data_IF_072340454865
#
_entry.id   IF_072340454865
#
_cell.length_a   1.000
_cell.length_b   1.000
_cell.length_c   1.000
_cell.angle_alpha   90.00
_cell.angle_beta   90.00
_cell.angle_gamma   90.00
#
_symmetry.space_group_name_H-M   'P 1'
#
loop_
_entity.id
_entity.type
_entity.pdbx_description
1 polymer ?
#
# COMPACT_ATOMS: atom_id res chain seq x y z
N UNK A 1 7.03 14.95 25.49
CA UNK A 1 8.62 14.12 25.44
C UNK A 1 9.40 14.52 24.27
N UNK A 2 10.43 14.33 24.20
CA UNK A 2 11.25 14.45 22.45
C UNK A 2 10.67 13.09 21.75
N UNK A 3 10.37 12.84 20.72
CA UNK A 3 10.34 11.45 20.03
C UNK A 3 11.36 11.34 18.92
N UNK A 4 12.16 10.54 18.73
CA UNK A 4 13.18 10.74 17.80
C UNK A 4 13.12 9.11 17.00
N UNK A 5 13.73 9.43 16.31
CA UNK A 5 13.86 7.82 15.03
C UNK A 5 14.27 6.83 15.62
N UNK A 6 13.50 5.94 16.05
CA UNK A 6 14.03 4.44 16.32
C UNK A 6 14.12 3.47 15.47
N UNK A 7 15.03 3.17 14.61
CA UNK A 7 15.61 2.17 13.76
C UNK A 7 16.29 0.82 14.26
N UNK A 8 15.14 -0.18 13.80
CA UNK A 8 15.77 -1.77 14.17
C UNK A 8 16.09 -2.68 12.99
N UNK A 9 16.87 -2.46 12.40
CA UNK A 9 17.19 -2.88 10.88
C UNK A 9 16.28 -2.21 10.03
N UNK A 10 14.83 -3.07 9.62
CA UNK A 10 14.62 -2.28 8.48
C UNK A 10 12.84 -1.92 9.48
N UNK A 11 12.74 -1.93 10.71
CA UNK A 11 12.07 -1.54 11.58
C UNK A 11 11.57 -0.25 12.24
N UNK A 12 11.06 0.90 11.82
CA UNK A 12 11.16 2.21 12.51
C UNK A 12 10.09 1.49 13.68
N UNK A 13 10.38 2.17 15.19
CA UNK A 13 9.66 1.65 16.92
C UNK A 13 8.89 3.07 17.15
N UNK A 14 9.40 3.67 16.19
CA UNK A 14 8.38 4.88 16.57
C UNK A 14 8.14 5.86 15.62
N UNK A 15 7.05 6.27 15.65
CA UNK A 15 6.09 7.56 14.42
C UNK A 15 6.14 8.85 14.77
N UNK A 16 6.18 9.67 14.39
CA UNK A 16 6.10 11.14 14.95
C UNK A 16 4.76 11.63 14.57
N UNK A 17 3.73 12.13 15.62
CA UNK A 17 2.21 12.44 15.05
C UNK A 17 2.16 14.03 13.85
N UNK A 18 3.06 14.47 14.88
CA UNK A 18 3.22 16.00 13.89
C UNK A 18 3.86 16.10 12.47
N UNK A 19 4.67 15.18 12.66
CA UNK A 19 5.22 14.42 10.85
C UNK A 19 4.07 13.56 10.16
N UNK A 20 3.65 12.38 10.77
CA UNK A 20 2.30 12.11 10.29
C UNK A 20 1.85 13.42 9.29
N UNK A 21 1.30 14.00 9.90
CA UNK A 21 0.20 15.14 9.69
C UNK A 21 0.87 15.73 8.37
N UNK A 22 2.17 16.34 8.83
CA UNK A 22 2.70 16.93 7.75
C UNK A 22 2.89 15.97 6.45
N UNK A 23 2.90 14.64 6.54
CA UNK A 23 3.03 13.83 5.12
C UNK A 23 2.10 13.44 4.53
N UNK A 24 0.47 13.62 5.54
CA UNK A 24 -0.85 13.59 4.92
C UNK A 24 -0.84 14.79 4.37
N UNK A 25 -0.71 15.83 5.17
CA UNK A 25 -1.04 17.16 3.99
C UNK A 25 -0.32 17.55 2.80
N UNK A 26 0.82 16.91 2.96
CA UNK A 26 1.61 16.94 2.05
C UNK A 26 1.14 16.19 0.41
N UNK A 27 0.82 14.97 0.78
CA UNK A 27 -0.01 14.19 -0.33
C UNK A 27 -1.43 14.94 -0.76
N UNK A 28 -2.49 15.16 0.43
CA UNK A 28 -3.17 16.31 -0.22
C UNK A 28 -3.18 17.31 -0.94
N UNK A 29 -2.30 18.36 -0.58
CA UNK A 29 -1.87 19.50 -1.12
C UNK A 29 -1.30 18.91 -3.27
N UNK A 30 -0.55 17.61 -3.04
CA UNK A 30 -0.44 17.52 -4.72
C UNK A 30 -1.27 17.11 -5.59
N UNK A 31 -2.36 16.26 -4.68
CA UNK A 31 -3.46 15.62 -5.21
C UNK A 31 -5.03 17.03 -5.60
N UNK A 32 -4.55 18.41 -5.21
CA UNK A 32 -5.20 19.01 -5.10
C UNK A 32 -4.74 19.91 -6.48
N UNK A 33 -3.50 19.79 -6.92
CA UNK A 33 -2.41 20.34 -7.82
C UNK A 33 -2.47 19.52 -9.28
N UNK A 34 -2.55 17.87 -9.52
CA UNK A 34 -2.43 16.99 -9.90
C UNK A 34 -3.70 16.97 -11.03
N UNK A 35 -3.62 16.24 -11.80
CA UNK A 35 -5.37 15.59 -13.00
C UNK A 35 -5.84 15.28 -12.41
N UNK A 36 -7.34 15.98 -12.23
CA UNK A 36 -8.51 15.47 -11.38
C UNK A 36 -9.00 14.86 -11.86
N UNK A 37 -9.56 13.71 -10.93
CA UNK A 37 -10.52 12.44 -10.87
C UNK A 37 -11.88 13.23 -11.33
N UNK A 38 -12.52 13.53 -12.68
CA UNK A 38 -13.22 13.53 -12.86
C UNK A 38 -14.94 13.12 -12.79
N UNK A 39 -14.68 12.07 -13.56
CA UNK A 39 -15.99 10.62 -13.04
C UNK A 39 -15.59 9.56 -12.47
N UNK A 40 -15.15 10.24 -11.33
CA UNK A 40 -14.70 9.12 -9.86
C UNK A 40 -15.80 8.93 -8.50
N UNK A 41 -15.56 8.08 -7.64
CA UNK A 41 -16.21 7.75 -6.68
C UNK A 41 -16.99 8.64 -5.79
N UNK A 42 -18.41 8.33 -5.79
CA UNK A 42 -18.86 9.18 -4.52
C UNK A 42 -18.79 8.21 -3.16
N UNK A 43 -18.86 7.13 -3.10
CA UNK A 43 -18.81 6.23 -1.87
C UNK A 43 -17.70 5.28 -1.71
N UNK A 44 -16.77 5.42 -0.77
CA UNK A 44 -15.78 3.92 -1.06
C UNK A 44 -15.31 3.65 -0.17
N UNK A 45 -14.78 2.24 0.01
CA UNK A 45 -14.25 1.63 0.79
C UNK A 45 -12.97 1.10 0.72
N UNK A 46 -12.31 1.46 1.56
CA UNK A 46 -10.69 1.13 1.36
C UNK A 46 -10.04 0.01 2.78
N UNK A 47 -9.82 -1.19 2.42
CA UNK A 47 -9.37 -1.90 3.23
C UNK A 47 -8.15 -1.95 3.31
N UNK A 48 -7.13 -1.73 4.32
CA UNK A 48 -5.87 -1.08 4.12
C UNK A 48 -5.65 0.45 4.12
N UNK A 49 -6.16 1.05 5.18
CA UNK A 49 -6.43 2.55 4.37
C UNK A 49 -5.44 3.34 5.31
N UNK A 50 -4.62 2.95 6.43
CA UNK A 50 -3.67 3.60 6.89
C UNK A 50 -2.21 3.93 6.84
N UNK A 51 -1.93 3.40 5.30
CA UNK A 51 -0.46 3.87 4.99
C UNK A 51 -0.27 3.34 3.45
N UNK A 52 0.82 3.68 2.91
CA UNK A 52 1.18 3.62 1.41
C UNK A 52 0.08 3.52 0.13
N UNK A 53 -0.38 2.54 -0.69
CA UNK A 53 -1.04 2.72 -1.57
C UNK A 53 -2.62 2.85 -1.17
N UNK A 54 -3.38 2.55 -0.12
CA UNK A 54 -4.51 2.20 0.67
C UNK A 54 -4.51 3.65 1.36
N UNK A 55 -3.52 4.61 2.19
CA UNK A 55 -3.70 5.85 2.29
C UNK A 55 -3.95 6.58 1.16
N UNK A 56 -2.81 6.59 0.09
CA UNK A 56 -2.77 7.27 -0.98
C UNK A 56 -4.00 7.41 -1.87
N UNK A 57 -4.61 6.11 -1.91
CA UNK A 57 -5.95 6.20 -2.77
C UNK A 57 -7.14 6.67 -1.81
N UNK A 58 -7.41 6.54 -0.68
CA UNK A 58 -8.27 7.41 0.27
C UNK A 58 -8.21 8.96 0.07
N UNK A 59 -6.77 9.71 -0.08
CA UNK A 59 -6.42 10.98 0.01
C UNK A 59 -6.60 10.94 -1.92
N UNK A 60 -6.10 10.57 -2.67
CA UNK A 60 -6.49 11.00 -4.01
C UNK A 60 -7.98 10.66 -4.29
N UNK A 61 -8.79 9.88 -3.76
CA UNK A 61 -10.50 9.79 -4.43
C UNK A 61 -11.31 11.12 -3.29
N UNK A 62 -10.59 11.46 -2.04
CA UNK A 62 -11.12 12.35 -1.40
C UNK A 62 -10.60 13.63 -1.64
N UNK A 63 -9.40 14.26 -2.05
CA UNK A 63 -9.06 15.64 -2.62
C UNK A 63 -8.55 15.75 -3.99
N UNK A 64 -8.51 14.81 -4.31
CA UNK A 64 -7.69 14.88 -5.89
C UNK A 64 -9.16 15.08 -7.17
N UNK A 65 -10.22 15.40 -6.85
CA UNK A 65 -11.69 15.86 -7.76
C UNK A 65 -12.53 14.44 -7.25
N UNK A 66 -13.01 13.83 -6.59
CA UNK A 66 -13.50 13.02 -6.60
C UNK A 66 -14.77 13.43 -5.72
N UNK A 67 -14.02 13.81 -4.90
CA UNK A 67 -14.88 14.33 -4.07
C UNK A 67 -15.30 13.25 -3.30
N UNK A 68 -14.88 11.71 -3.12
CA UNK A 68 -15.43 10.93 -2.55
C UNK A 68 -15.77 11.01 -0.61
N UNK A 69 -16.82 10.18 -0.06
CA UNK A 69 -16.86 9.92 1.49
C UNK A 69 -16.04 8.70 1.27
N UNK A 70 -15.57 8.51 2.20
CA UNK A 70 -14.50 7.19 2.73
C UNK A 70 -14.79 6.53 4.06
N UNK A 71 -14.90 5.88 3.58
CA UNK A 71 -14.22 4.43 4.88
C UNK A 71 -13.34 3.60 4.71
N UNK A 72 -12.35 3.47 6.34
CA UNK A 72 -11.19 3.02 6.06
C UNK A 72 -10.78 1.75 6.73
N UNK A 73 -10.75 0.83 6.83
CA UNK A 73 -10.28 -0.24 7.42
C UNK A 73 -9.20 -0.64 7.66
N UNK A 74 -8.32 -0.65 8.87
CA UNK A 74 -6.93 -0.41 8.74
C UNK A 74 -6.65 -1.46 10.23
N UNK A 75 -5.41 -1.81 10.74
CA UNK A 75 -5.06 -2.37 11.84
C UNK A 75 -4.03 -1.76 12.32
N UNK A 76 -4.67 -0.33 13.69
CA UNK A 76 -3.29 0.10 13.89
C UNK A 76 -3.05 0.27 15.21
N UNK A 77 -2.04 1.04 16.01
CA UNK A 77 -2.48 0.93 17.55
C UNK A 77 -2.14 2.50 17.63
N UNK A 78 -2.79 2.82 18.37
CA UNK A 78 -2.47 4.45 19.31
C UNK A 78 -1.75 4.23 20.35
N UNK A 79 -1.33 5.58 21.09
CA UNK A 79 -0.44 5.67 21.69
C UNK A 79 -0.80 4.84 23.27
N UNK A 80 0.25 4.59 23.82
CA UNK A 80 -0.05 3.53 24.97
C UNK A 80 0.93 3.73 26.10
N UNK A 81 1.11 2.94 26.93
CA UNK A 81 1.91 2.59 28.30
C UNK A 81 3.76 2.11 26.99
N UNK A 82 3.31 1.42 26.14
CA UNK A 82 4.07 0.59 25.19
C UNK A 82 4.79 1.20 24.62
N UNK A 83 4.36 2.96 23.98
CA UNK A 83 4.97 3.66 23.27
C UNK A 83 3.93 4.40 22.53
N UNK A 84 4.71 5.32 21.51
CA UNK A 84 3.89 6.71 20.82
C UNK A 84 2.25 6.15 20.06
N UNK A 85 2.77 5.12 19.53
CA UNK A 85 1.87 4.39 18.70
C UNK A 85 2.21 4.39 17.30
N UNK A 86 1.48 3.76 16.68
CA UNK A 86 1.98 3.46 14.74
C UNK A 86 1.65 4.70 13.78
N UNK A 87 2.70 4.75 12.70
CA UNK A 87 2.37 5.94 11.90
C UNK A 87 1.30 6.03 11.21
N UNK A 88 0.75 4.40 10.95
CA UNK A 88 -1.09 4.90 10.69
C UNK A 88 -2.14 4.88 11.32
N UNK A 89 -2.12 4.76 12.35
CA UNK A 89 -3.11 5.58 13.45
C UNK A 89 -3.19 6.92 13.52
N UNK A 90 -1.90 7.83 13.36
CA UNK A 90 -1.94 9.16 13.41
C UNK A 90 -2.49 9.64 12.05
N UNK A 91 -2.25 8.86 10.72
CA UNK A 91 -2.57 8.92 9.44
C UNK A 91 -4.14 8.69 8.98
N UNK A 92 -4.44 7.83 9.68
CA UNK A 92 -6.05 8.12 9.68
C UNK A 92 -6.88 9.21 10.35
N UNK A 93 -6.26 9.71 11.34
CA UNK A 93 -6.61 10.76 12.40
C UNK A 93 -6.70 11.82 11.68
N UNK A 94 -5.45 12.03 10.89
CA UNK A 94 -5.23 13.51 10.17
C UNK A 94 -6.50 13.56 9.07
N UNK A 95 -6.05 12.75 7.90
CA UNK A 95 -7.05 11.94 6.90
C UNK A 95 -8.14 12.56 7.37
N UNK A 96 -8.72 11.89 8.37
CA UNK A 96 -9.76 12.17 9.02
C UNK A 96 -10.38 13.70 9.61
N UNK A 97 -9.49 14.05 10.33
CA UNK A 97 -9.43 15.61 10.10
C UNK A 97 -9.67 16.66 8.60
N UNK A 98 -8.85 16.61 8.16
CA UNK A 98 -8.94 17.09 7.15
C UNK A 98 -9.66 16.84 6.15
N UNK A 99 -10.79 15.72 5.94
CA UNK A 99 -11.44 15.55 5.15
C UNK A 99 -12.69 16.00 6.16
N UNK A 100 -13.06 16.07 6.95
CA UNK A 100 -14.29 16.79 7.81
C UNK A 100 -14.28 18.44 7.25
N UNK A 101 -12.98 19.17 7.19
CA UNK A 101 -12.67 20.27 7.34
C UNK A 101 -12.98 20.71 5.58
N UNK A 102 -13.58 19.49 4.57
CA UNK A 102 -14.01 19.97 3.22
C UNK A 102 -15.69 19.53 3.44
N UNK A 103 -15.92 18.95 4.26
CA UNK A 103 -17.60 18.83 4.60
C UNK A 103 -17.63 16.94 4.05
N UNK A 104 -16.38 16.65 3.80
CA UNK A 104 -16.14 14.78 3.60
C UNK A 104 -16.60 13.95 4.67
N UNK A 105 -17.49 12.95 4.57
CA UNK A 105 -18.10 11.48 5.66
C UNK A 105 -16.21 11.09 6.03
N UNK A 106 -15.67 11.19 6.67
CA UNK A 106 -14.51 10.31 6.48
C UNK A 106 -14.56 9.30 7.96
N UNK A 107 -15.12 7.73 7.89
CA UNK A 107 -14.67 6.95 9.23
C UNK A 107 -13.86 5.81 8.86
N UNK A 108 -13.31 5.69 10.26
CA UNK A 108 -11.99 4.80 10.52
C UNK A 108 -12.46 3.82 10.94
N UNK A 109 -12.65 2.66 10.74
CA UNK A 109 -12.47 1.47 11.62
C UNK A 109 -10.92 0.71 11.72
N UNK A 110 -10.73 0.57 13.08
CA UNK A 110 -9.90 0.28 13.17
C UNK A 110 -9.67 -1.55 13.95
N UNK A 111 -9.15 -2.23 13.27
CA UNK A 111 -10.18 -3.43 13.19
C UNK A 111 -9.13 -4.70 12.42
N UNK A 112 -9.34 -5.59 12.77
CA UNK A 112 -8.94 -6.83 12.15
C UNK A 112 -9.78 -7.15 10.61
N UNK A 113 -9.28 -6.71 9.68
CA UNK A 113 -10.06 -6.96 8.50
C UNK A 113 -10.60 -8.26 7.64
N UNK A 114 -9.91 -9.29 8.71
CA UNK A 114 -10.47 -10.62 8.43
C UNK A 114 -11.47 -10.79 9.03
N UNK A 115 -11.64 -9.98 10.19
CA UNK A 115 -12.73 -10.75 11.11
C UNK A 115 -14.30 -10.45 10.77
N UNK A 116 -15.04 -11.66 10.89
CA UNK A 116 -16.27 -11.17 10.83
C UNK A 116 -16.91 -10.31 11.33
N UNK A 117 -16.37 -10.26 12.53
CA UNK A 117 -16.95 -8.57 13.43
C UNK A 117 -16.68 -6.98 12.44
N UNK A 118 -15.75 -7.11 12.14
CA UNK A 118 -15.26 -5.90 11.29
C UNK A 118 -15.94 -5.77 10.38
N UNK A 119 -16.21 -6.75 9.65
CA UNK A 119 -16.98 -6.73 8.49
C UNK A 119 -18.56 -6.47 8.67
N UNK A 120 -18.88 -7.04 9.65
CA UNK A 120 -20.57 -7.11 10.24
C UNK A 120 -20.62 -5.41 10.45
N UNK A 121 -19.70 -4.73 10.88
CA UNK A 121 -19.76 -3.18 11.21
C UNK A 121 -19.38 -2.08 10.64
N UNK A 122 -18.63 -2.49 9.36
CA UNK A 122 -18.67 -1.72 8.34
C UNK A 122 -20.20 -1.64 7.33
N UNK A 123 -20.70 -2.97 7.27
CA UNK A 123 -21.72 -3.05 6.27
C UNK A 123 -22.72 -2.44 6.98
N UNK A 124 -23.08 -2.53 8.87
CA UNK A 124 -23.90 -1.51 9.33
C UNK A 124 -23.91 -0.10 8.95
N UNK A 125 -22.70 0.48 9.65
CA UNK A 125 -22.70 1.96 8.92
C UNK A 125 -22.85 1.68 7.58
N UNK A 126 -22.52 1.21 6.58
CA UNK A 126 -22.85 1.60 5.32
C UNK A 126 -24.05 1.83 4.98
N UNK A 127 -25.25 0.85 5.38
CA UNK A 127 -26.42 0.68 5.67
C UNK A 127 -27.21 2.06 6.46
N UNK A 128 -26.58 1.84 7.58
CA UNK A 128 -27.30 3.19 8.57
C UNK A 128 -26.87 4.79 8.14
N UNK A 129 -25.67 4.50 8.06
CA UNK A 129 -24.97 6.09 8.24
C UNK A 129 -24.39 6.60 6.71
N UNK A 130 -23.40 5.47 5.84
CA UNK A 130 -23.11 6.10 4.82
C UNK A 130 -23.36 6.01 3.64
N UNK A 131 -25.50 6.18 3.71
CA UNK A 131 -26.05 6.14 2.31
C UNK A 131 -26.33 4.59 1.63
N UNK A 132 -26.31 3.78 2.57
CA UNK A 132 -26.79 2.16 1.46
C UNK A 132 -25.75 1.36 0.75
N UNK A 133 -24.95 2.45 0.10
CA UNK A 133 -23.81 1.48 -0.58
C UNK A 133 -22.47 2.24 -0.87
N UNK A 134 -21.72 1.65 -1.31
CA UNK A 134 -20.25 1.79 -2.46
C UNK A 134 -20.64 1.55 -3.47
N UNK A 135 -19.09 2.45 -4.29
CA UNK A 135 -19.50 2.54 -5.60
C UNK A 135 -17.90 2.19 -5.71
N UNK A 136 -16.76 1.86 -4.67
CA UNK A 136 -15.69 1.64 -5.01
C UNK A 136 -15.17 0.90 -3.75
N UNK A 137 -15.04 -0.24 -4.01
CA UNK A 137 -13.90 -0.99 -2.82
C UNK A 137 -12.11 -1.04 -3.09
N UNK A 138 -11.23 -0.66 -2.41
CA UNK A 138 -9.78 -0.44 -2.53
C UNK A 138 -9.64 -1.58 -1.79
N UNK A 139 -8.46 -2.83 -2.35
CA UNK A 139 -8.34 -3.79 -1.33
C UNK A 139 -6.87 -4.10 -1.22
N UNK A 140 -6.33 -3.00 -0.56
CA UNK A 140 -5.11 -2.82 -0.08
C UNK A 140 -4.58 -3.31 1.15
N UNK A 141 -4.91 -4.44 1.27
CA UNK A 141 -4.24 -5.25 2.96
C UNK A 141 -2.63 -5.57 2.40
N UNK A 142 -1.83 -4.99 3.30
CA UNK A 142 -0.04 -5.71 3.16
C UNK A 142 -0.22 -6.18 4.76
N UNK A 143 -0.47 -7.79 4.93
CA UNK A 143 0.46 -8.55 5.97
C UNK A 143 0.66 -9.37 5.59
N UNK A 144 1.49 -10.14 7.54
CA UNK A 144 2.30 -11.00 7.38
C UNK A 144 1.40 -12.71 7.85
N UNK A 145 0.42 -11.69 7.90
CA UNK A 145 -0.16 -13.27 8.91
C UNK A 145 -1.93 -12.95 8.96
N UNK A 146 -2.91 -13.92 8.63
CA UNK A 146 -4.23 -13.92 8.58
C UNK A 146 -4.80 -15.38 9.58
N UNK A 147 -5.79 -14.74 9.78
CA UNK A 147 -6.52 -15.86 10.73
C UNK A 147 -7.19 -16.97 9.75
N UNK A 148 -7.11 -18.27 10.39
CA UNK A 148 -7.57 -18.98 9.40
C UNK A 148 -8.84 -19.45 10.31
N UNK A 149 -9.68 -19.22 9.20
CA UNK A 149 -11.27 -19.02 9.89
C UNK A 149 -11.75 -20.23 10.19
N UNK A 150 -11.51 -21.49 10.22
CA UNK A 150 -11.67 -22.78 10.32
C UNK A 150 -11.34 -23.50 11.66
N UNK A 151 -9.94 -23.36 12.07
CA UNK A 151 -9.15 -23.70 12.90
C UNK A 151 -8.91 -22.70 14.00
N UNK A 152 -8.79 -21.04 13.68
CA UNK A 152 -8.86 -19.95 14.26
C UNK A 152 -7.05 -19.99 14.51
N UNK A 153 -6.00 -20.92 14.16
CA UNK A 153 -4.81 -20.68 14.13
C UNK A 153 -4.19 -19.62 13.25
N UNK A 154 -3.01 -19.04 12.98
CA UNK A 154 -2.69 -18.10 12.01
C UNK A 154 -2.01 -18.82 11.13
N UNK A 155 -2.50 -18.39 10.25
CA UNK A 155 -1.75 -18.49 8.71
C UNK A 155 -0.31 -17.56 8.80
N UNK A 156 0.44 -17.86 8.25
CA UNK A 156 1.82 -16.88 7.80
C UNK A 156 2.41 -16.72 6.48
N UNK A 157 2.42 -15.84 5.89
CA UNK A 157 3.10 -15.32 4.68
C UNK A 157 4.89 -15.51 4.83
N UNK A 158 5.40 -16.32 3.99
CA UNK A 158 6.64 -16.11 4.05
C UNK A 158 7.76 -15.52 2.53
N UNK A 159 8.44 -15.40 2.94
CA UNK A 159 8.90 -14.13 1.43
C UNK A 159 10.51 -15.03 1.31
N UNK A 160 10.20 -16.26 0.24
CA UNK A 160 10.74 -17.12 -0.34
C UNK A 160 11.11 -17.38 -1.54
N UNK A 161 12.26 -18.05 -1.66
CA UNK A 161 12.16 -18.43 -3.51
C UNK A 161 11.74 -19.92 -3.08
N UNK A 162 10.97 -20.44 -4.62
CA UNK A 162 10.59 -22.03 -4.66
C UNK A 162 11.26 -23.00 -5.27
N UNK A 163 12.55 -22.48 -5.53
CA UNK A 163 13.34 -23.34 -6.19
C UNK A 163 14.68 -23.53 -5.74
N UNK A 164 15.69 -22.61 -6.16
CA UNK A 164 16.81 -22.58 -5.06
C UNK A 164 17.12 -21.30 -3.99
N UNK A 165 18.08 -21.26 -3.42
CA UNK A 165 18.05 -19.90 -2.24
C UNK A 165 18.69 -19.16 -3.06
N UNK A 166 18.37 -18.13 -2.57
CA UNK A 166 19.15 -16.36 -3.33
C UNK A 166 19.93 -16.08 -2.43
N UNK A 167 21.45 -15.33 -2.60
CA UNK A 167 22.37 -14.71 -1.73
C UNK A 167 22.13 -13.63 -2.70
N UNK A 168 21.74 -12.19 -1.69
CA UNK A 168 21.83 -11.08 -2.50
C UNK A 168 22.18 -10.12 -1.05
N UNK A 169 23.08 -8.59 -1.75
CA UNK A 169 22.88 -7.77 -0.93
C UNK A 169 21.64 -7.28 -0.66
N UNK A 170 21.85 -6.52 0.11
CA UNK A 170 20.52 -5.72 1.38
C UNK A 170 20.83 -4.59 1.67
N UNK A 171 20.20 -3.36 2.02
CA UNK A 171 20.20 -2.13 2.66
C UNK A 171 19.60 -2.11 4.21
N UNK A 172 21.09 -2.21 5.05
CA UNK A 172 20.49 -1.94 6.47
C UNK A 172 20.28 -0.43 6.88
N UNK A 173 19.26 -0.14 7.34
CA UNK A 173 18.66 1.46 7.53
C UNK A 173 19.28 1.91 8.61
N UNK A 174 19.62 0.65 9.65
CA UNK A 174 19.92 1.19 10.91
C UNK A 174 21.66 1.87 10.88
N UNK A 175 22.05 0.88 10.43
CA UNK A 175 23.93 1.32 10.17
C UNK A 175 24.14 1.70 8.65
N UNK A 176 23.32 2.01 7.98
CA UNK A 176 23.52 2.63 6.85
C UNK A 176 24.55 1.60 5.94
N UNK A 177 24.34 0.36 5.67
CA UNK A 177 25.12 -0.72 5.23
C UNK A 177 24.68 -1.13 4.23
N UNK A 178 25.27 -2.00 3.23
CA UNK A 178 24.94 -2.73 2.37
C UNK A 178 24.90 -3.91 2.92
N UNK A 179 24.89 -5.03 3.29
CA UNK A 179 24.97 -6.41 3.89
C UNK A 179 24.14 -7.83 2.95
N UNK A 180 25.19 -9.11 3.01
CA UNK A 180 24.63 -10.14 2.11
C UNK A 180 23.23 -10.48 2.88
N UNK A 181 22.40 -11.16 2.74
CA UNK A 181 21.45 -11.71 2.74
C UNK A 181 20.75 -13.10 2.12
N UNK A 182 20.83 -13.89 2.73
CA UNK A 182 20.20 -15.52 2.23
C UNK A 182 18.97 -15.22 2.11
N UNK A 183 18.46 -15.43 1.14
CA UNK A 183 16.92 -15.84 1.19
C UNK A 183 16.44 -17.28 0.83
N UNK A 184 15.97 -18.04 1.84
CA UNK A 184 15.75 -19.82 1.76
C UNK A 184 14.94 -19.91 0.52
N UNK A 185 14.84 -21.03 0.48
CA UNK A 185 13.53 -21.97 -0.49
C UNK A 185 11.95 -21.91 0.41
N UNK A 186 11.25 -22.15 0.00
CA UNK A 186 10.02 -22.09 0.77
C UNK A 186 9.44 -23.83 0.67
N UNK A 187 8.88 -24.32 1.96
CA UNK A 187 8.27 -25.83 2.13
C UNK A 187 6.41 -25.44 1.19
N UNK A 188 5.93 -26.75 0.95
CA UNK A 188 4.65 -26.43 0.58
C UNK A 188 4.01 -25.68 1.61
N UNK A 189 3.95 -25.96 2.59
CA UNK A 189 3.57 -25.11 3.70
C UNK A 189 3.21 -23.95 3.26
N UNK A 190 4.08 -23.26 3.67
CA UNK A 190 4.89 -22.06 3.61
C UNK A 190 4.54 -21.19 1.97
N UNK A 191 4.47 -21.92 1.17
CA UNK A 191 3.89 -21.87 -0.37
C UNK A 191 2.29 -21.44 0.06
N UNK A 192 1.36 -22.58 0.44
CA UNK A 192 0.29 -22.29 0.66
C UNK A 192 -0.41 -21.21 1.68
N UNK A 193 0.12 -21.12 2.71
CA UNK A 193 0.30 -20.01 3.48
C UNK A 193 0.12 -18.85 3.55
N UNK A 194 1.36 -18.70 2.38
CA UNK A 194 1.48 -17.43 1.42
C UNK A 194 0.12 -16.95 1.30
N UNK A 195 -0.25 -17.93 -0.08
CA UNK A 195 -1.57 -17.14 -0.66
C UNK A 195 -2.76 -17.68 0.28
N UNK A 196 -2.65 -18.26 0.94
CA UNK A 196 -3.71 -17.95 1.98
C UNK A 196 -3.99 -16.34 2.53
N UNK A 197 -2.83 -16.05 2.66
CA UNK A 197 -2.46 -14.62 3.64
C UNK A 197 -2.54 -13.28 2.60
N UNK A 198 -1.90 -13.40 1.22
CA UNK A 198 -1.30 -12.36 0.56
C UNK A 198 -2.39 -12.78 -1.09
N UNK A 199 -2.82 -13.74 -1.10
CA UNK A 199 -3.95 -13.75 -2.50
C UNK A 199 -5.27 -13.21 -2.42
N UNK A 200 -5.83 -13.93 -3.11
CA UNK A 200 -7.42 -13.11 -3.48
C UNK A 200 -8.51 -13.71 -2.68
N UNK A 201 -8.19 -14.51 -1.57
CA UNK A 201 -9.88 -15.21 -1.27
C UNK A 201 -10.47 -14.13 0.17
N UNK A 202 -9.27 -13.77 0.79
CA UNK A 202 -10.19 -12.75 1.36
C UNK A 202 -10.65 -11.44 0.85
N UNK A 203 -10.20 -10.64 -0.40
CA UNK A 203 -10.58 -9.93 -1.15
C UNK A 203 -11.64 -10.38 -2.07
N UNK A 204 -12.15 -11.52 -2.26
CA UNK A 204 -13.24 -12.27 -3.02
C UNK A 204 -14.13 -12.11 -1.72
N UNK A 205 -13.99 -12.66 -0.67
CA UNK A 205 -14.63 -13.15 0.77
C UNK A 205 -15.43 -11.44 0.43
N UNK A 206 -14.67 -10.62 0.64
CA UNK A 206 -15.41 -8.83 1.23
C UNK A 206 -16.14 -8.44 0.41
N UNK A 207 -15.93 -8.59 -1.09
CA UNK A 207 -16.83 -8.77 -2.00
C UNK A 207 -17.97 -9.56 -2.06
N UNK A 208 -17.88 -10.86 -1.94
CA UNK A 208 -18.83 -11.73 -1.78
C UNK A 208 -19.88 -11.26 -0.64
N UNK A 209 -19.51 -10.60 0.61
CA UNK A 209 -20.08 -10.66 1.89
C UNK A 209 -20.37 -8.85 1.57
N UNK A 210 -20.41 -8.02 1.28
CA UNK A 210 -20.71 -6.53 0.94
C UNK A 210 -21.85 -7.29 -0.38
N UNK A 211 -22.00 -7.62 -1.07
CA UNK A 211 -22.77 -8.14 -2.48
C UNK A 211 -24.25 -8.83 -1.67
N UNK A 212 -24.18 -9.96 -0.88
CA UNK A 212 -25.04 -10.58 -0.13
C UNK A 212 -25.77 -9.47 0.86
N UNK A 213 -25.02 -8.49 1.15
CA UNK A 213 -25.47 -7.60 1.88
C UNK A 213 -25.91 -6.28 1.75
N UNK A 214 -26.48 -6.48 0.09
CA UNK A 214 -27.09 -5.40 -0.79
C UNK A 214 -26.00 -3.99 -0.44
N UNK A 215 -25.04 -3.91 -0.17
CA UNK A 215 -24.13 -2.75 0.27
C UNK A 215 -23.71 -2.22 -0.83
N UNK A 216 -23.23 -3.40 -2.01
CA UNK A 216 -22.84 -2.96 -3.09
C UNK A 216 -23.62 -1.65 -4.48
N UNK A 217 -23.07 -0.58 -4.78
CA UNK A 217 -24.24 0.01 -5.94
C UNK A 217 -23.71 -0.87 -6.91
N UNK A 218 -25.10 -0.61 -8.13
CA UNK A 218 -24.69 -1.01 -9.08
C UNK A 218 -23.77 -0.36 -9.91
N UNK A 219 -23.50 -0.94 -10.89
CA UNK A 219 -21.66 -0.38 -11.71
C UNK A 219 -20.49 -0.12 -10.51
N UNK A 220 -20.02 -0.90 -9.49
CA UNK A 220 -19.42 -0.69 -8.37
C UNK A 220 -18.13 -1.02 -8.76
N UNK A 221 -17.19 -0.55 -8.72
CA UNK A 221 -15.54 -1.06 -9.25
C UNK A 221 -15.36 -1.75 -8.22
N UNK A 222 -14.05 -2.82 -7.84
CA UNK A 222 -13.58 -2.91 -7.28
C UNK A 222 -11.88 -3.14 -7.61
N UNK A 223 -10.72 -3.09 -6.83
CA UNK A 223 -9.34 -2.34 -7.33
C UNK A 223 -8.34 -3.65 -6.40
N UNK A 224 -7.02 -4.75 -6.48
CA UNK A 224 -6.61 -4.84 -5.75
C UNK A 224 -5.01 -4.48 -6.25
N UNK A 225 -4.43 -4.16 -5.13
CA UNK A 225 -3.14 -3.70 -5.46
C UNK A 225 -1.49 -5.21 -5.85
N UNK A 226 -1.08 -5.16 -6.87
CA UNK A 226 0.04 -6.24 -7.09
C UNK A 226 1.23 -5.73 -7.25
N UNK A 227 2.40 -6.30 -7.71
CA UNK A 227 3.44 -6.55 -8.07
C UNK A 227 3.93 -7.41 -8.81
N UNK A 228 4.60 -7.43 -9.82
CA UNK A 228 5.62 -7.99 -10.97
C UNK A 228 6.47 -7.74 -10.89
N UNK A 229 7.33 -6.67 -11.05
CA UNK A 229 8.62 -6.67 -11.19
C UNK A 229 9.79 -6.84 -12.23
N UNK A 230 10.25 -6.37 -12.65
CA UNK A 230 11.29 -6.59 -13.78
C UNK A 230 11.82 -8.58 -13.80
N UNK A 231 12.51 -9.20 -14.57
CA UNK A 231 13.08 -10.12 -14.44
C UNK A 231 14.11 -10.11 -13.19
N UNK A 232 15.00 -9.29 -13.15
CA UNK A 232 16.15 -9.65 -12.05
C UNK A 232 15.24 -9.44 -10.36
N UNK A 233 14.27 -9.36 -10.15
CA UNK A 233 13.43 -9.40 -9.11
C UNK A 233 12.62 -10.97 -9.19
N UNK A 234 12.24 -11.73 -10.24
CA UNK A 234 11.71 -12.72 -10.58
C UNK A 234 11.58 -13.79 -9.38
N UNK A 235 13.16 -14.18 -9.32
CA UNK A 235 13.88 -15.27 -7.50
C UNK A 235 12.81 -15.30 -6.39
N UNK A 236 13.14 -14.04 -6.37
CA UNK A 236 12.39 -12.99 -4.48
C UNK A 236 10.92 -13.35 -5.24
N UNK A 237 10.09 -12.64 -5.81
CA UNK A 237 9.02 -12.00 -6.17
C UNK A 237 8.41 -13.22 -7.37
N UNK A 238 8.21 -12.64 -8.75
CA UNK A 238 7.37 -13.58 -9.50
C UNK A 238 7.52 -14.95 -9.29
N UNK A 239 8.55 -15.54 -9.15
CA UNK A 239 8.23 -16.96 -8.94
C UNK A 239 9.06 -17.70 -7.68
N UNK A 240 8.70 -16.42 -6.41
CA UNK A 240 8.94 -17.15 -4.98
C UNK A 240 7.15 -17.52 -4.96
N UNK A 241 7.18 -17.04 -3.27
CA UNK A 241 5.81 -17.66 -2.50
C UNK A 241 4.81 -16.33 -2.38
N UNK A 242 5.27 -15.40 -2.79
CA UNK A 242 4.72 -13.66 -3.05
C UNK A 242 4.11 -13.94 -4.46
N UNK A 243 4.57 -14.53 -5.39
CA UNK A 243 4.09 -14.67 -6.90
C UNK A 243 3.11 -15.21 -6.98
N UNK A 244 3.71 -16.61 -6.14
CA UNK A 244 2.16 -17.69 -6.38
C UNK A 244 0.97 -17.02 -5.79
N UNK A 245 1.00 -16.15 -4.81
CA UNK A 245 -0.05 -15.37 -3.96
C UNK A 245 -0.58 -13.85 -4.91
N UNK A 246 0.37 -14.15 -5.52
CA UNK A 246 -0.01 -12.44 -6.43
C UNK A 246 -0.50 -13.18 -8.12
N UNK A 247 -0.23 -14.56 -8.05
CA UNK A 247 -1.37 -15.42 -8.98
C UNK A 247 -2.32 -15.48 -9.33
N UNK A 248 -2.64 -16.30 -7.60
CA UNK A 248 -3.92 -15.98 -7.33
C UNK A 248 -4.99 -14.86 -7.13
N UNK A 249 -4.37 -13.51 -6.65
CA UNK A 249 -4.99 -12.35 -6.74
C UNK A 249 -5.39 -12.05 -8.24
N UNK A 250 -4.42 -12.47 -8.94
CA UNK A 250 -4.84 -11.98 -10.51
C UNK A 250 -6.11 -13.01 -11.15
N UNK A 251 -6.17 -14.39 -10.86
CA UNK A 251 -6.71 -15.09 -11.12
C UNK A 251 -8.33 -15.20 -10.76
N UNK A 252 -8.14 -14.41 -8.71
CA UNK A 252 -9.37 -14.12 -8.27
C UNK A 252 -10.17 -12.67 -8.71
N UNK A 253 -9.06 -11.93 -9.34
CA UNK A 253 -10.01 -10.54 -10.12
C UNK A 253 -10.53 -11.54 -10.94
N UNK A 254 -10.77 -11.96 -12.41
CA UNK A 254 -10.96 -12.34 -12.95
C UNK A 254 -12.74 -13.11 -12.82
N UNK A 255 -12.64 -13.94 -11.33
CA UNK A 255 -13.68 -14.44 -10.99
C UNK A 255 -14.84 -13.48 -10.99
N UNK A 256 -14.11 -12.16 -9.98
CA UNK A 256 -14.62 -11.60 -9.29
C UNK A 256 -15.37 -10.67 -10.67
N UNK A 257 -14.64 -10.32 -11.66
CA UNK A 257 -15.35 -9.38 -12.48
C UNK A 257 -16.13 -10.33 -13.10
N UNK A 258 -15.56 -11.77 -13.79
CA UNK A 258 -17.46 -12.45 -14.18
C UNK A 258 -18.60 -11.97 -13.16
N UNK A 259 -18.67 -12.89 -11.75
CA UNK A 259 -19.71 -12.28 -10.53
C UNK A 259 -20.05 -11.21 -10.92
N UNK A 260 -19.21 -10.24 -10.91
CA UNK A 260 -19.75 -8.72 -10.78
C UNK A 260 -20.22 -8.12 -12.16
N UNK A 261 -20.60 -8.68 -12.79
CA UNK A 261 -21.53 -8.25 -14.19
C UNK A 261 -23.02 -8.19 -13.91
N UNK A 262 -22.97 -9.14 -12.89
CA UNK A 262 -24.70 -9.44 -12.68
C UNK A 262 -25.25 -8.29 -12.06
N UNK A 263 -24.65 -7.40 -12.16
CA UNK A 263 -24.90 -5.73 -11.22
C UNK A 263 -24.01 -4.93 -12.28
N UNK A 264 -23.60 -5.16 -13.12
CA UNK A 264 -22.56 -3.73 -14.61
C UNK A 264 -21.28 -3.82 -13.43
N UNK A 265 -20.96 -4.53 -12.16
CA UNK A 265 -19.76 -3.81 -11.20
C UNK A 265 -18.46 -5.04 -12.05
N UNK A 266 -17.48 -4.37 -12.07
CA UNK A 266 -15.95 -4.71 -12.91
C UNK A 266 -15.28 -4.66 -11.41
N UNK A 267 -14.02 -5.69 -11.57
CA UNK A 267 -13.11 -6.16 -10.93
C UNK A 267 -11.76 -6.13 -11.28
N UNK A 268 -10.40 -4.87 -11.14
CA UNK A 268 -9.77 -5.70 -11.55
C UNK A 268 -8.57 -4.93 -10.87
N UNK A 269 -7.07 -5.70 -10.93
CA UNK A 269 -5.72 -5.55 -10.37
C UNK A 269 -4.80 -4.63 -11.07
N UNK A 270 -4.73 -3.63 -10.16
CA UNK A 270 -3.16 -2.82 -10.91
C UNK A 270 -2.03 -3.15 -10.07
N UNK A 271 -1.28 -3.46 -11.11
CA UNK A 271 0.17 -3.53 -11.11
C UNK A 271 0.70 -2.47 -10.64
N UNK A 272 1.35 -2.39 -9.48
CA UNK A 272 2.07 -0.86 -9.10
C UNK A 272 3.52 -0.65 -9.30
N UNK A 273 4.01 0.28 -9.39
CA UNK A 273 5.17 0.82 -9.12
C UNK A 273 6.16 -0.34 -7.78
N UNK A 274 7.44 -0.54 -7.87
CA UNK A 274 8.02 -0.71 -6.93
C UNK A 274 8.19 1.02 -5.89
N UNK A 275 8.22 0.66 -4.72
CA UNK A 275 8.22 1.67 -3.70
C UNK A 275 9.20 1.47 -2.28
N UNK A 276 9.46 2.52 -1.63
CA UNK A 276 9.52 2.22 0.13
C UNK A 276 8.01 1.95 0.54
N UNK A 277 8.12 1.04 1.02
CA UNK A 277 6.85 1.41 2.01
C UNK A 277 7.12 0.16 3.16
N UNK A 278 6.34 -0.18 4.18
CA UNK A 278 6.48 -0.88 4.95
C UNK A 278 6.51 -2.04 5.07
N UNK A 279 5.98 -2.52 3.66
CA UNK A 279 6.26 -3.91 3.36
C UNK A 279 6.84 -4.22 2.31
N UNK A 280 7.45 -3.32 1.50
CA UNK A 280 8.76 -3.45 0.61
C UNK A 280 9.96 -3.41 0.95
N UNK A 281 10.82 -2.79 2.38
CA UNK A 281 11.87 -2.87 2.79
C UNK A 281 11.90 -3.93 3.72
N UNK A 282 11.02 -5.43 3.93
CA UNK A 282 11.41 -5.99 4.40
C UNK A 282 11.67 -7.44 3.13
N UNK A 283 11.76 -6.79 2.33
CA UNK A 283 11.80 -7.87 0.99
C UNK A 283 13.58 -8.09 0.78
N UNK A 284 13.91 -9.24 0.95
CA UNK A 284 15.60 -9.22 0.90
C UNK A 284 15.73 -8.85 0.01
N UNK A 285 16.77 -8.40 -0.73
CA UNK A 285 18.38 -8.02 -1.76
C UNK A 285 17.37 -7.63 -2.83
N UNK A 286 15.55 -6.76 -2.71
CA UNK A 286 15.35 -5.62 -3.41
C UNK A 286 15.80 -4.54 -3.38
N UNK A 287 16.19 -4.11 -2.09
CA UNK A 287 16.98 -2.59 -2.33
C UNK A 287 17.72 -2.06 -3.17
N UNK A 288 18.80 -3.12 -3.43
CA UNK A 288 19.56 -2.46 -4.47
C UNK A 288 18.47 -2.16 -5.77
N UNK A 289 17.67 -2.98 -6.37
CA UNK A 289 17.00 -2.50 -7.17
C UNK A 289 16.44 -1.43 -7.47
N UNK A 290 15.68 -0.77 -6.02
CA UNK A 290 14.79 0.22 -5.49
C UNK A 290 15.94 1.28 -5.83
N UNK A 291 17.10 1.24 -5.16
CA UNK A 291 17.76 2.30 -5.36
C UNK A 291 18.60 2.98 -6.73
N UNK A 292 18.55 1.72 -7.05
CA UNK A 292 18.92 1.77 -8.68
C UNK A 292 17.47 2.72 -9.37
N UNK A 293 16.36 2.36 -9.38
CA UNK A 293 15.13 2.19 -9.88
C UNK A 293 15.00 4.01 -9.74
N UNK A 294 14.71 4.05 -8.37
CA UNK A 294 14.95 5.81 -8.02
C UNK A 294 15.80 6.66 -8.29
N UNK A 295 16.90 6.25 -8.68
CA UNK A 295 18.06 7.23 -9.37
C UNK A 295 17.41 7.47 -10.76
N UNK A 296 17.18 6.40 -11.57
CA UNK A 296 16.85 6.95 -13.08
C UNK A 296 16.06 7.05 -13.33
N UNK A 297 14.50 7.01 -12.75
CA UNK A 297 13.48 7.26 -12.98
C UNK A 297 13.39 9.23 -12.34
N UNK A 298 14.22 8.71 -11.15
CA UNK A 298 14.42 10.83 -10.67
C UNK A 298 15.07 11.54 -12.07
N UNK A 299 15.85 10.96 -13.08
CA UNK A 299 17.20 11.26 -13.87
C UNK A 299 16.07 11.42 -15.24
N UNK A 300 14.99 10.40 -15.22
CA UNK A 300 14.30 10.82 -16.19
C UNK A 300 12.78 11.50 -15.92
N UNK A 301 12.58 12.09 -15.19
CA UNK A 301 11.75 12.45 -15.03
C UNK A 301 10.19 11.67 -14.20
N UNK A 302 10.77 10.16 -14.13
CA UNK A 302 9.89 9.36 -14.12
C UNK A 302 8.92 8.86 -12.89
N UNK A 303 9.67 9.40 -12.27
CA UNK A 303 9.87 8.87 -10.67
C UNK A 303 8.65 9.40 -9.94
N UNK A 304 7.93 8.40 -9.42
CA UNK A 304 6.33 8.65 -8.58
C UNK A 304 6.54 8.00 -6.81
N UNK A 305 5.91 8.04 -6.02
CA UNK A 305 6.21 7.78 -4.86
C UNK A 305 4.11 6.86 -4.55
N UNK A 306 3.54 7.00 -3.61
CA UNK A 306 2.46 5.89 -3.32
C UNK A 306 1.43 7.50 -4.04
N UNK A 307 1.22 8.40 -3.76
CA UNK A 307 0.24 9.53 -3.80
C UNK A 307 0.19 10.08 -5.62
N UNK A 308 1.40 9.93 -6.37
CA UNK A 308 1.72 10.14 -7.75
C UNK A 308 0.80 9.28 -8.57
N UNK A 309 1.12 7.91 -7.96
CA UNK A 309 1.04 7.17 -8.73
C UNK A 309 -0.78 6.93 -8.18
N UNK A 310 -1.21 6.63 -7.28
CA UNK A 310 -2.82 6.93 -6.98
C UNK A 310 -3.14 7.34 -7.84
N UNK A 311 -2.96 8.80 -7.83
CA UNK A 311 -3.84 9.97 -8.79
C UNK A 311 -3.23 9.73 -9.77
N UNK A 312 -2.93 8.80 -10.31
CA UNK A 312 -2.33 8.37 -11.91
C UNK A 312 -3.32 7.19 -12.25
N UNK A 313 -3.26 6.38 -11.13
CA UNK A 313 -4.46 5.03 -11.33
C UNK A 313 -5.69 6.14 -11.50
N UNK A 314 -6.03 6.50 -10.63
CA UNK A 314 -7.66 6.82 -10.65
C UNK A 314 -8.21 8.25 -11.67
N UNK A 315 -7.45 8.99 -12.25
CA UNK A 315 -7.66 10.06 -12.96
C UNK A 315 -7.36 9.34 -14.43
N UNK A 316 -6.30 8.90 -14.58
CA UNK A 316 -5.98 8.55 -16.21
C UNK A 316 -6.24 6.87 -16.73
N UNK A 317 -6.73 6.37 -15.95
CA UNK A 317 -6.97 4.84 -15.70
C UNK A 317 -8.56 4.63 -15.21
N UNK A 318 -8.65 4.45 -13.93
CA UNK A 318 -9.70 3.54 -13.54
C UNK A 318 -10.92 4.41 -14.00
N UNK A 319 -11.38 5.95 -13.64
CA UNK A 319 -12.04 6.87 -13.73
C UNK A 319 -11.81 7.77 -14.95
N UNK A 320 -10.61 7.50 -16.00
CA UNK A 320 -10.36 8.42 -17.24
C UNK A 320 -12.14 8.41 -18.14
N UNK A 321 -11.76 9.56 -19.12
CA UNK A 321 -12.35 9.91 -20.02
C UNK A 321 -12.81 8.53 -21.20
N UNK A 322 -12.31 7.56 -20.99
CA UNK A 322 -12.29 6.51 -22.23
C UNK A 322 -13.14 5.74 -21.86
N UNK A 323 -14.66 5.22 -22.64
CA UNK A 323 -15.32 4.16 -22.12
C UNK A 323 -14.84 2.93 -21.45
N UNK A 324 -13.84 2.48 -21.50
CA UNK A 324 -13.23 1.76 -20.92
C UNK A 324 -11.98 1.12 -20.31
N UNK A 325 -11.56 1.13 -19.17
CA UNK A 325 -10.34 0.70 -18.19
C UNK A 325 -9.03 0.74 -19.16
N UNK A 326 -8.10 0.92 -19.57
CA UNK A 326 -7.16 0.50 -19.80
C UNK A 326 -6.46 -0.73 -19.33
N UNK A 327 -6.15 -1.87 -19.73
CA UNK A 327 -5.50 -2.92 -19.27
C UNK A 327 -4.88 -3.50 -20.28
N UNK A 328 -3.60 -4.36 -19.44
CA UNK A 328 -3.16 -5.52 -21.04
C UNK A 328 -3.43 -6.61 -21.20
N UNK A 329 -3.06 -7.65 -21.75
CA UNK A 329 -3.18 -8.86 -22.28
C UNK A 329 -4.06 -9.88 -21.52
N UNK A 330 -3.78 -9.88 -19.68
CA UNK A 330 -4.02 -10.28 -18.60
C UNK A 330 -5.01 -9.95 -18.00
N UNK A 331 -5.68 -8.31 -18.34
CA UNK A 331 -6.54 -7.61 -17.81
C UNK A 331 -5.97 -7.08 -16.83
N UNK A 332 -5.31 -6.73 -16.59
CA UNK A 332 -4.03 -5.93 -15.69
C UNK A 332 -4.05 -4.50 -15.74
N UNK A 333 -4.54 -3.50 -14.76
CA UNK A 333 -4.07 -1.86 -15.25
C UNK A 333 -2.38 -1.84 -14.99
N UNK A 334 -1.82 -1.62 -15.58
CA UNK A 334 0.01 -1.04 -15.63
C UNK A 334 0.27 0.47 -15.21
N UNK A 335 0.94 0.49 -13.50
CA UNK A 335 0.70 1.46 -13.47
C UNK A 335 2.29 1.37 -13.13
N UNK A 336 2.84 0.03 -13.29
CA UNK A 336 4.91 -0.42 -13.86
C UNK A 336 5.29 0.50 -14.83
N UNK A 337 4.18 0.58 -15.91
CA UNK A 337 4.48 1.28 -17.08
C UNK A 337 5.94 1.71 -17.29
N UNK A 338 6.11 2.58 -16.41
CA UNK A 338 7.62 3.44 -16.56
C UNK A 338 8.47 3.19 -16.10
N UNK A 339 8.24 2.21 -15.02
CA UNK A 339 9.13 1.29 -14.17
C UNK A 339 10.18 0.45 -15.38
N UNK A 340 9.18 -0.54 -15.94
CA UNK A 340 9.26 -1.47 -16.38
C UNK A 340 10.03 -1.05 -18.78
N UNK A 341 9.84 0.53 -18.86
CA UNK A 341 10.65 0.52 -19.46
C UNK A 341 12.10 -0.08 -20.28
N UNK A 342 12.13 -0.54 -21.59
CA UNK A 342 13.27 -1.28 -21.69
C UNK A 342 14.46 -0.08 -21.45
N UNK A 343 14.29 0.84 -21.50
CA UNK A 343 15.84 1.50 -21.25
C UNK A 343 16.05 2.12 -20.34
N UNK A 344 14.58 2.19 -18.94
CA UNK A 344 14.82 2.32 -17.60
C UNK A 344 15.39 1.01 -17.24
N UNK A 345 15.25 -0.06 -17.68
CA UNK A 345 15.54 -1.26 -17.35
C UNK A 345 16.95 -1.83 -17.22
N UNK A 346 17.37 -1.18 -18.28
CA UNK A 346 18.68 -1.35 -19.14
C UNK A 346 19.81 -0.55 -17.97
N UNK A 347 19.36 0.84 -17.52
CA UNK A 347 19.71 1.42 -16.88
C UNK A 347 19.94 0.82 -15.15
N UNK A 348 19.11 0.55 -14.81
CA UNK A 348 19.02 -0.01 -13.60
C UNK A 348 19.82 -1.02 -13.57
N UNK A 349 19.82 -2.07 -14.70
CA UNK A 349 20.64 -3.40 -14.35
C UNK A 349 21.98 -3.14 -14.32
N UNK A 350 22.37 -1.72 -15.00
CA UNK A 350 24.00 -1.28 -15.43
C UNK A 350 24.30 -0.56 -13.79
N UNK A 351 23.39 0.14 -13.17
CA UNK A 351 23.83 0.87 -11.96
C UNK A 351 23.71 -0.80 -11.08
N UNK A 352 22.98 -1.48 -10.70
CA UNK A 352 23.02 -2.60 -10.08
C UNK A 352 24.38 -3.45 -10.32
N UNK A 353 24.58 -3.67 -11.08
CA UNK A 353 26.03 -4.87 -11.81
C UNK A 353 27.61 -3.55 -11.15
N UNK A 354 27.08 -2.18 -10.82
CA UNK A 354 28.30 -1.47 -9.80
C UNK A 354 28.36 -0.82 -8.92
N UNK A 355 27.26 -1.67 -8.29
CA UNK A 355 26.96 -1.06 -6.80
C UNK A 355 27.68 -2.52 -5.69
N UNK A 356 27.81 -1.52 -4.57
CA UNK A 356 28.97 -2.61 -3.86
C UNK A 356 28.83 -1.88 -2.54
N UNK A 357 29.08 -2.31 -1.38
CA UNK A 357 29.31 -1.85 -0.07
C UNK A 357 29.85 -0.85 0.13
N UNK A 358 30.92 -0.41 -0.34
CA UNK A 358 31.32 1.23 -0.68
C UNK A 358 31.00 2.21 -1.32
N UNK A 359 29.96 1.51 -2.42
CA UNK A 359 29.60 2.54 -3.36
C UNK A 359 27.74 3.08 -3.92
N UNK A 360 27.16 1.88 -2.53
CA UNK A 360 26.04 1.92 -3.17
C UNK A 360 25.43 3.08 -3.06
N UNK A 361 25.56 4.63 -1.88
CA UNK A 361 25.25 5.71 -1.95
C UNK A 361 25.40 6.34 -3.04
N UNK A 362 26.37 6.15 -3.42
CA UNK A 362 26.67 7.13 -4.96
C UNK A 362 26.23 6.61 -5.83
N UNK A 363 26.10 4.94 -6.38
CA UNK A 363 25.47 4.65 -7.12
C UNK A 363 24.00 4.54 -7.57
N UNK A 364 23.69 4.29 -6.26
CA UNK A 364 21.86 4.66 -6.10
C UNK A 364 21.41 5.55 -5.31
N UNK A 365 20.42 5.96 -5.26
CA UNK A 365 19.55 7.39 -4.61
C UNK A 365 19.47 6.44 -3.36
N UNK A 366 20.23 6.26 -2.69
CA UNK A 366 20.10 6.04 -1.35
C UNK A 366 19.76 7.10 -0.40
N UNK A 367 19.70 8.13 -0.30
CA UNK A 367 19.05 9.17 0.06
C UNK A 367 17.96 9.72 0.16
N UNK A 368 17.71 9.46 -1.19
CA UNK A 368 15.62 9.57 -1.65
C UNK A 368 15.26 8.04 -0.69
N UNK A 369 15.46 7.09 -0.91
CA UNK A 369 15.25 5.64 -0.07
C UNK A 369 15.40 6.23 1.55
N UNK A 370 16.31 6.44 2.28
CA UNK A 370 16.27 6.90 3.51
C UNK A 370 14.74 7.98 3.98
N UNK A 371 15.20 9.13 2.89
CA UNK A 371 14.36 10.10 2.95
C UNK A 371 12.79 9.40 3.27
N UNK A 372 12.24 9.01 1.93
CA UNK A 372 11.30 7.96 2.06
C UNK A 372 10.45 7.39 3.48
N UNK A 373 11.66 6.85 4.05
CA UNK A 373 11.68 5.69 5.01
C UNK A 373 10.96 6.53 5.97
N UNK A 374 11.61 7.49 6.31
CA UNK A 374 11.60 7.98 7.63
C UNK A 374 10.20 9.31 7.71
N UNK A 375 10.48 9.64 6.16
CA UNK A 375 8.61 10.14 6.14
C UNK A 375 7.31 9.40 6.31
N UNK A 376 7.74 7.97 6.17
CA UNK A 376 6.51 6.87 6.50
C UNK A 376 6.06 6.93 8.04
N UNK A 377 7.45 7.20 8.51
CA UNK A 377 7.21 7.20 9.81
C UNK A 377 7.13 8.90 10.72
N UNK A 378 6.65 10.01 10.03
CA UNK A 378 6.88 10.81 9.85
C UNK A 378 8.15 12.10 10.97
N UNK A 379 8.92 11.25 9.98
CA UNK A 379 10.75 11.89 10.21
C UNK A 379 10.62 12.99 9.35
N UNK A 380 11.66 13.68 9.20
CA UNK A 380 12.58 14.48 7.91
C UNK A 380 12.07 15.37 7.88
N UNK A 381 10.60 16.31 7.96
CA UNK A 381 10.05 17.45 7.10
C UNK A 381 10.25 18.19 8.14
N UNK A 382 10.71 19.45 7.08
CA UNK A 382 11.47 20.71 7.63
C UNK A 382 10.53 21.98 8.57
N UNK A 383 9.43 21.25 8.27
CA UNK A 383 7.95 22.11 8.92
C UNK A 383 7.67 22.00 10.33
N UNK A 384 8.49 20.60 10.53
CA UNK A 384 8.15 19.99 11.92
C UNK A 384 9.33 20.46 12.68
N UNK A 385 9.34 20.90 13.86
CA UNK A 385 10.01 20.94 15.08
C UNK A 385 10.32 19.64 15.91
N UNK A 386 11.26 18.85 15.34
CA UNK A 386 11.12 18.09 16.25
C UNK A 386 12.31 17.74 17.29
N UNK A 387 12.65 19.08 17.95
CA UNK A 387 13.48 19.12 19.15
C UNK A 387 12.21 19.74 19.90
N UNK A 388 10.69 19.81 19.92
CA UNK A 388 9.77 20.40 20.59
C UNK A 388 8.96 19.20 21.34
N UNK A 389 8.92 19.06 22.62
CA UNK A 389 7.92 18.15 23.05
C UNK A 389 7.15 17.85 22.78
N UNK A 390 6.28 16.88 22.73
CA UNK A 390 5.29 15.72 22.17
C UNK A 390 4.43 15.56 23.42
N UNK A 391 2.88 16.31 23.65
CA UNK A 391 2.24 15.63 24.60
C UNK A 391 1.71 14.23 25.00
N UNK A 392 2.38 13.31 26.17
CA UNK A 392 1.59 12.27 25.53
C UNK A 392 -0.50 12.41 26.17
N UNK A 393 -0.24 12.81 26.46
CA UNK A 393 -1.97 13.06 27.07
C UNK A 393 -2.34 13.36 25.90
N UNK A 394 -2.35 14.72 25.77
CA UNK A 394 -2.79 15.03 24.47
C UNK A 394 -2.93 13.46 23.21
N UNK A 395 -1.88 13.03 22.73
CA UNK A 395 -1.82 12.30 21.50
C UNK A 395 -2.92 10.91 22.01
N UNK A 396 -3.09 10.93 23.44
CA UNK A 396 -4.29 9.85 24.23
C UNK A 396 -5.81 10.13 23.89
N UNK A 397 -5.71 11.49 23.70
CA UNK A 397 -7.27 12.15 23.27
C UNK A 397 -8.00 11.61 21.66
N UNK A 398 -6.34 11.51 21.34
CA UNK A 398 -7.16 11.89 19.69
C UNK A 398 -7.60 10.25 19.50
N UNK A 399 -8.82 10.32 18.33
CA UNK A 399 -9.60 9.10 18.26
C UNK A 399 -9.66 9.19 16.73
N UNK A 400 -9.51 8.09 16.00
CA UNK A 400 -9.02 7.88 14.74
C UNK A 400 -10.84 7.92 13.86
#
# INVERSE_FOLDING_TARGET
MIILPNIQGVVARTAHPLGCHQAVLNQINYVKSAPQVANGPKKVLVLGASSGFGLASRISLAFGGAKADTIGVSFERGPSEKGVGTAGWYNNIYFRQEAEKEGLVAKNFVGDAFSATTREQVVDYIKHEFGGSVDLVVYSLATGVRPNPETGELWRSSIKTSGAPVIGPTINIEHDSLESMEVGTATSDEMEATIKVMGGEDWQGWIDYLYESGVLACGCKTVAYSYVGPEVTYPIYHHGTLGRAKAHLHDTADELNQKMQVFGGEAYVSVCKALVTKASVFIPAFSPYILSLFKVMKEKGTHEGCIEQMQRLFAQRLYSDKPWVPVDGARLIRMDDWELEPETQQEVKRLMSQMTVDNFRQVGDYAGYKSDFMQLNGFGFSEVNYDSPVNMEELTLLQP
#
